data_IF_017684495878
#
_entry.id   IF_017684495878
#
_cell.length_a   1.000
_cell.length_b   1.000
_cell.length_c   1.000
_cell.angle_alpha   90.00
_cell.angle_beta   90.00
_cell.angle_gamma   90.00
#
_symmetry.space_group_name_H-M   'P 1'
#
loop_
_entity.id
_entity.type
_entity.pdbx_description
1 polymer ?
#
# COMPACT_ATOMS: atom_id res chain seq x y z
N UNK A 1 -6.75 -37.92 7.33
CA UNK A 1 -6.23 -36.60 6.36
C UNK A 1 -7.62 -35.52 6.40
N UNK A 2 -7.51 -34.59 7.75
CA UNK A 2 -8.35 -33.41 8.01
C UNK A 2 -8.21 -32.95 6.64
N UNK A 3 -8.86 -32.69 5.51
CA UNK A 3 -9.19 -31.82 4.48
C UNK A 3 -9.16 -30.56 5.02
N UNK A 4 -8.10 -29.85 5.29
CA UNK A 4 -8.04 -27.92 5.58
C UNK A 4 -9.49 -27.61 5.04
N UNK A 5 -10.48 -27.13 5.48
CA UNK A 5 -11.39 -26.53 5.03
C UNK A 5 -11.17 -25.32 4.65
N UNK A 6 -10.70 -25.18 3.46
CA UNK A 6 -10.37 -23.66 2.36
C UNK A 6 -11.23 -22.59 3.11
N UNK A 7 -10.66 -21.67 4.00
CA UNK A 7 -12.10 -20.73 4.59
C UNK A 7 -11.48 -19.33 3.53
N UNK A 8 -12.53 -19.67 2.67
CA UNK A 8 -12.76 -18.61 1.64
C UNK A 8 -14.10 -17.63 2.41
N UNK A 9 -13.78 -16.65 2.76
CA UNK A 9 -14.83 -15.38 3.53
C UNK A 9 -15.95 -15.56 2.07
N UNK A 10 -17.83 -15.36 2.78
CA UNK A 10 -18.39 -15.19 1.66
C UNK A 10 -18.52 -13.67 0.87
N UNK A 11 -17.56 -13.02 1.29
CA UNK A 11 -17.53 -11.51 1.41
C UNK A 11 -16.14 -11.16 1.16
N UNK A 12 -15.60 -10.04 0.63
CA UNK A 12 -14.59 -9.71 0.89
C UNK A 12 -14.17 -8.75 1.67
N UNK A 13 -13.29 -9.19 2.35
CA UNK A 13 -12.28 -7.88 3.14
C UNK A 13 -12.24 -6.59 2.65
N UNK A 14 -12.19 -5.53 3.09
CA UNK A 14 -12.00 -3.67 2.98
C UNK A 14 -11.77 -3.57 3.93
N UNK A 15 -10.41 -2.54 3.59
CA UNK A 15 -9.51 -2.33 4.40
C UNK A 15 -8.61 -1.18 3.59
N UNK A 16 -7.96 -0.52 4.56
CA UNK A 16 -6.95 0.56 3.98
C UNK A 16 -5.42 0.13 5.05
N UNK A 17 -4.76 0.41 3.65
CA UNK A 17 -3.08 0.06 4.20
C UNK A 17 -2.57 1.03 4.08
N UNK A 18 -0.90 1.13 5.01
CA UNK A 18 -0.03 2.04 4.83
C UNK A 18 0.95 0.88 3.92
N UNK A 19 1.82 1.32 3.22
CA UNK A 19 3.05 0.58 2.91
C UNK A 19 4.22 1.78 2.98
N UNK A 20 5.30 1.20 4.20
CA UNK A 20 6.39 2.57 4.35
C UNK A 20 7.74 1.78 4.24
N UNK A 21 8.40 2.65 3.12
CA UNK A 21 9.70 2.46 3.07
C UNK A 21 10.75 2.62 4.40
N UNK A 22 11.57 2.00 4.68
CA UNK A 22 12.18 2.02 6.32
C UNK A 22 12.86 3.11 6.13
N UNK A 23 13.96 3.25 4.69
CA UNK A 23 15.12 3.96 5.13
C UNK A 23 15.15 5.22 4.49
N UNK A 24 13.97 5.09 3.46
CA UNK A 24 13.37 6.90 2.88
C UNK A 24 12.49 7.54 3.38
N UNK A 25 11.93 6.56 4.79
CA UNK A 25 10.86 7.20 5.40
C UNK A 25 9.33 7.67 4.17
N UNK A 26 9.65 7.09 2.55
CA UNK A 26 8.19 7.39 1.89
C UNK A 26 7.29 6.67 2.39
N UNK A 27 6.02 6.91 2.02
CA UNK A 27 4.77 6.05 2.42
C UNK A 27 3.74 6.21 1.40
N UNK A 28 2.96 5.27 1.20
CA UNK A 28 1.63 4.97 0.28
C UNK A 28 0.20 4.88 1.18
N UNK A 29 -0.19 5.29 0.87
CA UNK A 29 -1.77 4.80 1.75
C UNK A 29 -2.72 4.15 0.34
N UNK A 30 -3.36 3.38 1.06
CA UNK A 30 -4.46 2.34 -0.39
C UNK A 30 -5.51 1.90 0.15
N UNK A 31 -6.69 1.51 -0.61
CA UNK A 31 -7.36 0.80 -0.28
C UNK A 31 -7.54 -0.62 -1.35
N UNK A 32 -7.67 -1.98 -0.25
CA UNK A 32 -7.84 -3.00 -0.78
C UNK A 32 -9.37 -3.55 -0.41
N UNK A 33 -9.50 -4.43 -1.20
CA UNK A 33 -10.49 -5.26 -1.03
C UNK A 33 -10.17 -7.02 -1.38
N UNK A 34 -10.16 -8.13 -0.45
CA UNK A 34 -9.56 -8.87 -0.98
C UNK A 34 -10.61 -10.04 -0.34
N UNK A 35 -10.41 -11.15 -0.44
CA UNK A 35 -10.81 -12.53 -0.10
C UNK A 35 -9.50 -13.23 1.26
N UNK A 36 -8.73 -12.88 1.06
CA UNK A 36 -7.57 -13.24 1.67
C UNK A 36 -7.45 -12.43 3.52
N UNK A 37 -7.54 -12.92 4.79
CA UNK A 37 -7.58 -11.78 6.00
C UNK A 37 -6.54 -11.07 5.53
N UNK A 38 -6.92 -9.50 6.22
CA UNK A 38 -5.81 -7.87 5.75
C UNK A 38 -4.40 -8.82 6.08
N UNK A 39 -4.02 -9.68 7.48
CA UNK A 39 -2.77 -9.44 7.55
C UNK A 39 -2.39 -10.65 6.80
N UNK A 40 -2.74 -11.50 5.80
CA UNK A 40 -2.38 -12.51 4.93
C UNK A 40 -2.38 -12.56 3.41
N UNK A 41 -3.11 -11.02 3.02
CA UNK A 41 -3.12 -10.81 1.71
C UNK A 41 -1.82 -10.66 1.56
N UNK A 42 -1.46 -10.76 0.41
CA UNK A 42 0.06 -10.56 -0.17
C UNK A 42 0.25 -9.29 -1.03
N UNK A 43 -0.78 -8.53 -1.35
CA UNK A 43 -0.50 -7.33 -2.12
C UNK A 43 0.06 -6.14 -1.52
N UNK A 44 0.37 -5.34 -2.41
CA UNK A 44 1.53 -4.35 -1.82
C UNK A 44 1.25 -2.89 -3.06
N UNK A 45 -0.16 -2.78 -3.50
CA UNK A 45 -0.58 -2.12 -4.02
C UNK A 45 -0.43 -1.68 -5.26
N UNK A 46 -0.53 -0.89 -5.75
CA UNK A 46 -0.56 -0.38 -7.55
C UNK A 46 -0.80 1.01 -8.05
N UNK A 47 -0.52 2.02 -7.08
CA UNK A 47 -0.65 3.38 -7.29
C UNK A 47 1.38 3.56 -8.47
N UNK A 48 0.21 4.74 -9.61
CA UNK A 48 1.43 4.97 -10.43
C UNK A 48 2.88 5.29 -9.91
N UNK A 49 2.90 5.78 -8.59
CA UNK A 49 4.04 6.93 -8.46
C UNK A 49 4.69 5.88 -7.16
N UNK A 50 4.05 4.98 -6.75
CA UNK A 50 4.68 3.31 -5.79
C UNK A 50 5.42 3.19 -6.74
N UNK A 51 4.75 2.47 -8.19
CA UNK A 51 5.34 1.40 -9.39
C UNK A 51 6.53 2.26 -9.44
N UNK A 52 6.84 3.73 -10.08
CA UNK A 52 7.74 4.06 -10.24
C UNK A 52 9.35 3.86 -9.14
N UNK A 53 8.46 3.80 -7.96
CA UNK A 53 9.76 3.87 -6.93
C UNK A 53 10.43 2.35 -6.89
N UNK A 54 9.26 1.53 -7.09
CA UNK A 54 9.43 0.45 -7.12
C UNK A 54 10.49 -0.36 -8.05
N UNK A 55 10.34 0.32 -9.35
CA UNK A 55 11.20 0.24 -10.67
C UNK A 55 12.45 0.02 -10.08
N UNK A 56 12.67 1.96 -9.68
CA UNK A 56 14.16 2.09 -9.53
C UNK A 56 14.52 1.29 -8.59
N UNK A 57 13.54 0.63 -7.76
CA UNK A 57 14.38 -0.59 -6.50
C UNK A 57 14.17 -1.87 -7.32
N UNK A 58 14.15 -2.10 -8.66
CA UNK A 58 14.24 -3.32 -9.17
C UNK A 58 12.93 -4.39 -8.86
N UNK A 59 11.91 -3.41 -8.23
CA UNK A 59 10.60 -4.19 -8.24
C UNK A 59 9.64 -4.17 -9.55
N UNK A 60 9.54 -5.11 -10.40
CA UNK A 60 8.67 -5.10 -12.03
C UNK A 60 7.61 -5.74 -11.42
N UNK A 61 7.02 -6.64 -10.55
CA UNK A 61 5.81 -7.75 -10.77
C UNK A 61 5.27 -7.83 -9.66
N UNK A 62 3.89 -8.02 -9.44
CA UNK A 62 3.62 -7.93 -7.99
C UNK A 62 3.54 -9.42 -7.43
N UNK A 63 4.04 -10.63 -8.49
CA UNK A 63 4.34 -11.87 -8.27
C UNK A 63 5.77 -12.16 -7.39
N UNK A 64 6.57 -11.15 -7.43
CA UNK A 64 7.64 -10.90 -6.97
C UNK A 64 7.68 -11.05 -5.39
N UNK A 65 6.53 -10.80 -4.58
CA UNK A 65 6.60 -10.96 -3.17
C UNK A 65 6.81 -9.57 -2.74
N UNK A 66 7.48 -9.48 -1.48
CA UNK A 66 7.80 -8.51 -0.59
C UNK A 66 8.37 -7.21 -1.49
N UNK A 67 8.36 -5.69 -1.73
CA UNK A 67 9.29 -4.95 -2.22
C UNK A 67 10.15 -5.04 -1.24
N UNK A 68 11.64 -5.04 -1.40
CA UNK A 68 12.33 -4.80 -0.26
C UNK A 68 12.85 -3.51 0.19
N UNK A 69 12.85 -3.02 1.31
CA UNK A 69 12.61 -2.01 2.47
C UNK A 69 11.43 -1.46 2.79
N UNK A 70 10.28 -1.92 1.86
CA UNK A 70 9.06 -2.04 1.91
C UNK A 70 8.20 -2.60 3.14
N UNK A 71 7.49 -2.08 4.11
CA UNK A 71 6.43 -2.72 5.31
C UNK A 71 4.90 -2.39 5.32
N UNK A 72 4.52 -3.20 5.10
CA UNK A 72 2.89 -3.01 5.19
C UNK A 72 2.19 -3.05 6.66
N UNK A 73 1.56 -2.13 6.68
CA UNK A 73 0.88 -2.50 8.01
C UNK A 73 -1.36 -2.19 7.53
N UNK A 74 -1.71 -3.24 8.08
CA UNK A 74 -3.15 -2.73 8.20
C UNK A 74 -3.99 -1.74 9.21
N UNK A 75 -4.32 -0.36 8.57
CA UNK A 75 -4.91 0.95 9.17
C UNK A 75 -5.69 0.77 9.81
N UNK A 76 -6.84 0.12 9.07
CA UNK A 76 -8.27 0.21 9.46
C UNK A 76 -9.30 -1.08 8.58
N UNK A 77 -10.18 -1.83 8.90
CA UNK A 77 -10.62 -2.53 8.25
C UNK A 77 -12.35 -2.18 8.36
N UNK A 78 -12.95 -2.28 6.85
CA UNK A 78 -14.50 -1.87 6.57
C UNK A 78 -15.60 -2.33 6.25
N UNK A 79 -16.50 -2.52 6.61
CA UNK A 79 -17.90 -3.88 6.32
C UNK A 79 -17.83 -3.68 4.84
N UNK A 80 -17.73 -2.13 4.01
CA UNK A 80 -17.04 -2.27 2.67
C UNK A 80 -16.57 -1.10 1.99
N UNK A 81 -16.58 -1.06 0.63
CA UNK A 81 -15.74 -0.34 0.59
C UNK A 81 -15.85 0.84 0.07
N UNK A 82 -17.06 1.77 0.18
CA UNK A 82 -17.57 3.04 -0.18
C UNK A 82 -16.38 3.92 1.82
N UNK A 83 -16.97 3.14 2.48
CA UNK A 83 -16.58 3.79 4.00
C UNK A 83 -14.80 3.49 3.82
N UNK A 84 -14.34 2.69 3.03
CA UNK A 84 -12.71 2.13 2.94
C UNK A 84 -12.20 3.73 2.26
N UNK A 85 -12.75 3.42 1.27
CA UNK A 85 -12.67 4.90 -0.09
C UNK A 85 -12.71 6.32 0.55
N UNK A 86 -13.93 6.77 1.70
CA UNK A 86 -14.02 7.89 2.29
C UNK A 86 -12.87 7.74 3.19
N UNK A 87 -12.63 6.98 4.09
CA UNK A 87 -11.07 7.09 4.97
C UNK A 87 -9.85 7.32 4.61
N UNK A 88 -9.81 6.41 3.01
CA UNK A 88 -8.59 6.87 2.79
C UNK A 88 -8.52 7.90 1.84
N UNK A 89 -9.82 8.78 1.34
CA UNK A 89 -9.36 9.74 0.58
C UNK A 89 -9.60 11.45 1.66
N UNK A 90 -9.95 10.69 3.02
CA UNK A 90 -9.60 11.94 4.00
C UNK A 90 -7.98 11.48 4.56
N UNK A 91 -7.38 10.69 4.60
CA UNK A 91 -6.42 10.19 5.44
C UNK A 91 -5.27 10.88 4.18
N UNK A 92 -5.27 10.91 2.96
CA UNK A 92 -4.60 11.04 1.58
C UNK A 92 -4.82 12.73 1.70
N UNK A 93 -5.88 13.70 2.26
CA UNK A 93 -6.23 14.70 2.07
C UNK A 93 -5.52 15.29 3.45
N UNK A 94 -5.19 14.85 4.24
CA UNK A 94 -4.55 15.02 5.69
C UNK A 94 -3.02 15.36 5.74
N UNK A 95 -2.53 14.52 4.67
CA UNK A 95 -1.08 14.74 3.99
C UNK A 95 -0.43 15.24 2.87
N UNK A 96 -1.64 16.18 2.34
CA UNK A 96 -1.54 16.74 0.89
C UNK A 96 -0.17 17.26 0.98
N UNK A 97 0.33 17.99 2.04
CA UNK A 97 1.77 18.71 2.27
C UNK A 97 2.94 17.80 2.47
N UNK A 98 2.88 16.85 2.90
CA UNK A 98 4.12 15.70 3.37
C UNK A 98 4.51 15.31 2.32
N UNK A 99 6.14 15.48 2.41
CA UNK A 99 7.24 15.05 0.76
C UNK A 99 6.51 13.81 1.11
N UNK A 100 6.71 13.30 2.19
CA UNK A 100 6.64 11.48 2.39
C UNK A 100 5.85 10.80 1.54
N UNK A 101 4.78 11.40 1.17
CA UNK A 101 3.41 10.85 1.19
C UNK A 101 3.58 10.84 -0.85
N UNK A 102 3.88 9.45 -0.94
CA UNK A 102 3.75 8.68 -2.08
C UNK A 102 2.12 9.11 -2.95
N UNK A 103 0.92 9.16 -2.41
CA UNK A 103 -0.53 9.61 -2.86
C UNK A 103 -0.36 10.94 -2.95
N UNK A 104 0.89 11.89 -3.03
CA UNK A 104 0.35 13.26 -3.01
C UNK A 104 1.29 14.35 -4.08
N UNK A 105 0.78 15.08 -5.00
CA UNK A 105 1.15 15.23 -5.92
C UNK A 105 2.42 16.22 -5.88
N UNK A 106 2.73 17.03 -4.65
CA UNK A 106 3.91 17.69 -4.50
C UNK A 106 5.25 17.40 -4.23
N UNK A 107 5.29 15.86 -4.10
CA UNK A 107 6.46 14.82 -3.89
C UNK A 107 7.16 15.29 -5.45
N UNK A 108 6.45 15.17 -6.31
CA UNK A 108 7.23 14.83 -7.43
C UNK A 108 8.44 15.46 -7.73
N UNK A 109 9.26 16.46 -7.45
CA UNK A 109 9.99 17.34 -7.69
C UNK A 109 10.67 17.49 -6.64
N UNK A 110 10.65 16.73 -5.01
CA UNK A 110 11.38 15.76 -3.88
C UNK A 110 12.02 14.89 -4.57
N UNK A 111 11.69 14.12 -5.45
CA UNK A 111 11.33 12.72 -5.78
C UNK A 111 12.73 12.49 -6.17
N UNK A 112 13.35 13.10 -6.84
CA UNK A 112 14.60 12.51 -7.75
C UNK A 112 15.90 12.88 -6.87
N UNK A 113 15.64 13.99 -5.96
CA UNK A 113 16.79 14.40 -4.69
C UNK A 113 17.05 13.61 -3.66
N UNK A 114 15.79 12.78 -3.19
CA UNK A 114 16.32 11.71 -1.92
C UNK A 114 16.52 10.10 -2.78
N UNK A 115 16.33 10.17 -4.00
CA UNK A 115 16.89 8.28 -4.35
C UNK A 115 17.96 8.38 -4.64
N UNK A 116 18.84 9.52 -5.18
CA UNK A 116 19.95 9.70 -5.68
C UNK A 116 20.69 9.77 -4.53
N UNK A 117 20.94 10.66 -3.46
CA UNK A 117 21.97 10.70 -1.92
C UNK A 117 22.11 9.27 -1.49
N UNK A 118 21.67 8.26 -1.65
CA UNK A 118 22.25 6.79 -0.97
C UNK A 118 22.81 6.11 -2.32
#
# INVERSE_FOLDING_TARGET
MDTEQKWAPKKPFHYVYLLHHAETGLYYIGVRSSYNKPEKDLYYGSGSLLWDVYRQQGYYHIDQGKPNGWEKYIVAVFPDRISANQFETQTIAAERKNPYCLNCTFSKKLRLKQLIKN
#
